data_IF_844303277570
#
_entry.id   IF_844303277570
#
_cell.length_a   1.000
_cell.length_b   1.000
_cell.length_c   1.000
_cell.angle_alpha   90.00
_cell.angle_beta   90.00
_cell.angle_gamma   90.00
#
_symmetry.space_group_name_H-M   'P 1'
#
loop_
_entity.id
_entity.type
_entity.pdbx_description
1 polymer ?
#
# COMPACT_ATOMS: atom_id res chain seq x y z
N UNK A 1 29.28 -17.55 12.30
CA UNK A 1 27.95 -17.82 11.54
C UNK A 1 27.04 -16.99 12.21
N UNK A 2 26.46 -15.00 12.03
CA UNK A 2 25.67 -14.84 12.66
C UNK A 2 24.47 -15.36 12.48
N UNK A 3 23.65 -15.57 13.72
CA UNK A 3 22.05 -16.44 13.95
C UNK A 3 21.10 -15.85 12.97
N UNK A 4 20.74 -16.60 12.01
CA UNK A 4 19.45 -15.92 10.99
C UNK A 4 18.73 -15.38 11.93
N UNK A 5 17.90 -15.40 13.18
CA UNK A 5 16.77 -15.39 14.01
C UNK A 5 16.39 -14.38 14.08
N UNK A 6 18.08 -13.85 14.44
CA UNK A 6 18.33 -12.06 14.72
C UNK A 6 17.57 -11.31 13.63
N UNK A 7 18.45 -11.94 12.84
CA UNK A 7 17.85 -10.73 11.58
C UNK A 7 16.37 -10.75 10.93
N UNK A 8 15.73 -11.75 11.15
CA UNK A 8 14.65 -12.31 10.73
C UNK A 8 13.81 -10.98 10.17
N UNK A 9 13.63 -9.87 11.00
CA UNK A 9 12.87 -8.58 10.87
C UNK A 9 13.31 -7.77 9.41
N UNK A 10 14.71 -7.87 9.70
CA UNK A 10 15.25 -7.00 8.48
C UNK A 10 15.21 -7.94 6.96
N UNK A 11 15.03 -9.43 7.31
CA UNK A 11 14.43 -9.98 5.90
C UNK A 11 12.85 -9.36 5.41
N UNK A 12 12.43 -10.02 6.43
CA UNK A 12 10.69 -8.95 6.47
C UNK A 12 10.59 -8.31 5.34
N UNK A 13 11.18 -7.36 6.04
CA UNK A 13 11.26 -5.91 5.76
C UNK A 13 11.78 -4.96 4.49
N UNK A 14 12.65 -5.83 3.81
CA UNK A 14 13.55 -5.94 3.01
C UNK A 14 14.66 -4.70 3.09
N UNK A 15 14.79 -5.18 4.65
CA UNK A 15 15.84 -4.21 5.17
C UNK A 15 17.05 -4.07 4.74
N UNK A 16 17.69 -4.02 3.93
CA UNK A 16 19.48 -3.73 4.19
C UNK A 16 19.91 -3.16 5.12
N UNK A 17 20.86 -3.87 6.16
CA UNK A 17 21.54 -2.85 7.01
C UNK A 17 23.16 -3.15 6.70
N UNK A 18 23.08 -3.40 5.54
CA UNK A 18 24.68 -3.35 4.80
C UNK A 18 24.67 -2.06 4.31
N UNK A 19 25.39 -1.03 4.62
CA UNK A 19 26.09 0.00 3.73
C UNK A 19 26.46 0.11 2.23
N UNK A 20 26.99 -1.26 2.17
CA UNK A 20 27.35 -1.14 1.22
C UNK A 20 26.36 -2.08 -0.20
N UNK A 21 24.85 -2.60 0.66
CA UNK A 21 23.87 -2.88 -0.34
C UNK A 21 23.21 -1.54 -1.11
N UNK A 22 22.98 -0.74 0.44
CA UNK A 22 22.75 0.65 0.25
C UNK A 22 23.09 1.32 -1.04
N UNK A 23 24.55 1.35 -1.55
CA UNK A 23 25.60 1.82 -2.12
C UNK A 23 24.96 1.11 -3.53
N UNK A 24 25.25 -0.21 -3.49
CA UNK A 24 24.72 -0.78 -4.62
C UNK A 24 23.34 -0.17 -5.26
N UNK A 25 22.25 -0.02 -4.54
CA UNK A 25 20.95 0.36 -4.95
C UNK A 25 20.57 1.46 -5.72
N UNK A 26 21.73 2.20 -5.14
CA UNK A 26 22.26 3.59 -5.34
C UNK A 26 22.94 3.76 -6.61
N UNK A 27 23.93 3.11 -6.82
CA UNK A 27 24.70 2.94 -8.24
C UNK A 27 23.87 2.56 -9.13
N UNK A 28 23.17 1.37 -8.87
CA UNK A 28 21.75 0.37 -9.86
C UNK A 28 21.15 1.78 -10.50
N UNK A 29 20.49 2.76 -9.07
CA UNK A 29 19.87 3.59 -9.69
C UNK A 29 20.04 4.63 -10.89
N UNK A 30 21.26 5.00 -10.62
CA UNK A 30 22.05 5.84 -11.27
C UNK A 30 23.17 5.00 -12.36
N UNK A 31 22.96 4.12 -13.08
CA UNK A 31 22.99 2.68 -13.95
C UNK A 31 22.06 2.75 -14.56
N UNK A 32 20.75 2.65 -13.92
CA UNK A 32 19.66 2.08 -14.89
C UNK A 32 18.66 2.95 -15.06
N UNK A 33 18.38 4.26 -14.20
CA UNK A 33 17.57 5.29 -14.60
C UNK A 33 17.71 6.27 -15.76
N UNK A 34 18.97 5.48 -16.64
CA UNK A 34 18.54 6.05 -18.23
C UNK A 34 18.75 4.33 -19.39
N UNK A 35 17.65 4.54 -19.93
CA UNK A 35 17.42 3.70 -21.02
C UNK A 35 18.86 3.52 -21.42
N UNK A 36 19.68 2.78 -21.54
CA UNK A 36 20.82 1.82 -22.70
C UNK A 36 20.89 3.34 -23.59
N UNK A 37 22.36 4.23 -22.98
CA UNK A 37 22.90 4.93 -24.09
C UNK A 37 24.35 4.22 -23.87
N UNK A 38 24.38 3.12 -24.23
CA UNK A 38 26.14 2.34 -24.42
C UNK A 38 26.71 3.41 -25.33
N UNK A 39 26.38 4.67 -25.72
CA UNK A 39 27.27 5.19 -26.81
C UNK A 39 28.81 5.49 -26.69
N UNK A 40 28.90 6.05 -25.32
CA UNK A 40 30.27 6.92 -25.06
C UNK A 40 30.71 6.65 -23.76
N UNK A 41 32.25 6.40 -24.56
CA UNK A 41 33.48 6.41 -23.69
C UNK A 41 33.45 6.76 -22.56
N UNK A 42 33.98 5.83 -20.86
CA UNK A 42 33.39 6.39 -19.91
C UNK A 42 32.21 7.23 -19.09
N UNK A 43 31.04 6.81 -19.79
CA UNK A 43 29.99 7.23 -19.28
C UNK A 43 29.52 5.84 -18.59
N UNK A 44 29.72 4.60 -17.68
CA UNK A 44 29.67 3.92 -16.51
C UNK A 44 30.27 4.62 -15.53
N UNK A 45 31.41 4.79 -15.46
CA UNK A 45 32.62 5.14 -14.89
C UNK A 45 32.09 7.27 -14.44
N UNK A 46 31.40 7.41 -14.88
CA UNK A 46 30.97 8.88 -14.63
C UNK A 46 29.58 8.55 -13.76
N UNK A 47 28.86 7.50 -13.96
CA UNK A 47 27.68 7.49 -13.58
C UNK A 47 28.25 7.07 -11.79
N UNK A 48 29.07 5.87 -11.97
CA UNK A 48 29.39 5.04 -10.58
C UNK A 48 30.10 6.46 -9.78
N UNK A 49 30.96 7.40 -10.43
CA UNK A 49 31.15 8.72 -9.44
C UNK A 49 30.00 9.22 -8.73
N UNK A 50 29.08 9.74 -9.73
CA UNK A 50 28.10 10.58 -9.54
C UNK A 50 27.31 10.13 -8.39
N UNK A 51 27.09 8.08 -8.68
CA UNK A 51 26.85 7.73 -7.32
C UNK A 51 27.39 8.07 -5.93
N UNK A 52 28.91 7.77 -5.99
CA UNK A 52 29.30 8.33 -4.87
C UNK A 52 29.18 9.00 -3.82
N UNK A 53 29.43 10.22 -5.84
CA UNK A 53 29.36 11.36 -4.75
C UNK A 53 28.03 12.06 -3.91
N UNK A 54 26.71 11.08 -4.56
CA UNK A 54 25.38 11.56 -4.17
C UNK A 54 24.91 11.04 -3.15
N UNK A 55 25.96 9.71 -2.71
CA UNK A 55 25.76 8.91 -1.76
C UNK A 55 26.71 9.59 -0.54
N UNK A 56 27.48 10.10 -0.67
CA UNK A 56 28.07 10.68 0.38
C UNK A 56 27.85 12.29 0.51
N UNK A 57 27.51 12.75 -0.33
CA UNK A 57 26.70 14.44 -0.14
C UNK A 57 25.88 14.37 -0.26
N UNK A 58 24.68 15.37 0.57
CA UNK A 58 22.95 15.62 0.66
C UNK A 58 22.84 16.39 -0.49
N UNK A 59 23.98 17.19 -1.32
CA UNK A 59 23.56 17.98 -1.81
C UNK A 59 24.76 17.76 -3.27
N UNK A 60 24.60 16.78 -4.06
CA UNK A 60 24.94 16.21 -5.12
C UNK A 60 24.98 17.49 -6.47
N UNK A 61 24.33 18.01 -6.43
CA UNK A 61 24.85 19.07 -7.84
C UNK A 61 25.47 20.27 -7.05
N UNK A 62 25.12 21.21 -6.52
CA UNK A 62 26.03 22.10 -5.06
C UNK A 62 27.41 21.36 -5.58
N UNK A 63 27.87 20.03 -4.68
CA UNK A 63 28.89 19.56 -4.79
C UNK A 63 30.01 19.77 -5.96
N UNK A 64 29.68 19.16 -6.59
CA UNK A 64 30.01 19.12 -8.90
C UNK A 64 30.25 20.26 -8.98
N UNK A 65 28.82 21.26 -8.67
CA UNK A 65 29.40 22.81 -9.51
C UNK A 65 29.96 23.58 -8.64
N UNK A 66 30.32 23.29 -7.31
CA UNK A 66 31.49 23.89 -7.03
C UNK A 66 32.65 23.58 -7.04
N UNK A 67 32.74 22.24 -7.26
CA UNK A 67 34.56 21.67 -7.22
C UNK A 67 34.72 22.03 -9.15
N UNK A 68 33.76 22.28 -9.75
CA UNK A 68 33.99 22.78 -11.69
C UNK A 68 34.20 24.00 -11.43
N UNK A 69 33.25 24.97 -10.85
CA UNK A 69 33.80 26.11 -10.78
C UNK A 69 33.93 27.57 -9.57
N UNK A 70 34.47 26.58 -8.88
CA UNK A 70 34.58 27.65 -7.60
C UNK A 70 34.16 28.45 -7.22
N UNK A 71 32.61 28.36 -7.55
CA UNK A 71 31.18 29.12 -7.43
C UNK A 71 30.21 28.41 -6.99
N UNK A 72 29.37 29.16 -6.09
CA UNK A 72 28.28 28.18 -5.54
C UNK A 72 27.42 28.52 -6.88
N UNK A 73 26.39 27.57 -7.29
CA UNK A 73 25.30 27.39 -7.91
C UNK A 73 24.51 28.24 -7.58
N UNK A 74 23.61 28.85 -8.71
CA UNK A 74 22.32 29.66 -8.33
C UNK A 74 21.49 29.04 -7.52
N UNK A 75 20.58 29.97 -7.12
CA UNK A 75 19.29 29.65 -5.90
C UNK A 75 18.50 28.63 -5.96
N UNK A 76 17.68 28.77 -7.70
CA UNK A 76 17.15 27.41 -8.07
C UNK A 76 17.77 26.39 -7.91
N UNK A 77 18.90 25.78 -7.88
CA UNK A 77 19.47 24.69 -7.91
C UNK A 77 19.55 24.35 -6.78
N UNK A 78 19.83 25.25 -6.02
CA UNK A 78 20.03 25.14 -4.17
C UNK A 78 18.97 24.79 -3.60
N UNK A 79 17.86 25.30 -3.89
CA UNK A 79 16.30 25.87 -3.69
C UNK A 79 15.88 23.94 -3.93
N UNK A 80 16.07 23.53 -4.96
CA UNK A 80 16.20 22.22 -5.83
C UNK A 80 15.94 21.14 -5.18
N UNK A 81 17.38 21.31 -4.50
CA UNK A 81 18.01 20.06 -3.56
C UNK A 81 17.72 20.08 -2.13
N UNK A 82 17.19 21.59 -1.78
CA UNK A 82 16.82 21.53 -0.14
C UNK A 82 15.21 20.47 -0.62
N UNK A 83 14.52 21.27 -1.19
CA UNK A 83 13.34 20.64 -1.39
C UNK A 83 13.30 18.81 -1.46
N UNK A 84 14.08 18.07 -2.50
CA UNK A 84 14.74 16.81 -2.40
C UNK A 84 15.04 16.24 -1.01
N UNK A 85 15.80 17.31 -0.52
CA UNK A 85 16.44 16.95 0.99
C UNK A 85 15.33 16.36 1.98
N UNK A 86 13.85 17.33 1.59
CA UNK A 86 12.56 17.71 2.74
C UNK A 86 12.28 16.26 2.00
N UNK A 87 11.23 16.06 0.98
CA UNK A 87 11.23 14.82 0.87
C UNK A 87 11.63 13.63 1.46
N UNK A 88 13.01 13.89 1.29
CA UNK A 88 13.52 12.50 1.59
C UNK A 88 13.49 12.04 3.04
N UNK A 89 13.83 13.38 3.94
CA UNK A 89 13.20 13.49 5.30
C UNK A 89 12.18 13.24 5.87
N UNK A 90 10.87 13.72 5.05
CA UNK A 90 9.56 13.21 5.17
C UNK A 90 9.14 11.80 4.65
N UNK A 91 9.57 11.68 3.80
CA UNK A 91 9.78 10.14 3.63
C UNK A 91 10.03 8.53 4.57
N UNK A 92 11.62 9.59 5.00
CA UNK A 92 12.04 8.62 6.08
C UNK A 92 10.76 8.78 7.46
N UNK A 93 10.07 9.56 7.93
CA UNK A 93 9.34 9.94 8.50
C UNK A 93 8.03 9.03 8.15
N UNK A 94 7.44 9.11 7.12
CA UNK A 94 6.25 8.03 6.69
C UNK A 94 6.64 7.34 7.01
N UNK A 95 7.63 6.26 6.56
CA UNK A 95 8.05 5.17 6.64
C UNK A 95 7.90 4.31 8.52
N UNK A 96 8.47 5.41 9.30
CA UNK A 96 8.90 4.69 10.34
C UNK A 96 6.93 5.00 11.48
N UNK A 97 5.97 5.62 10.73
CA UNK A 97 4.91 6.10 11.45
C UNK A 97 3.72 4.79 10.66
N UNK A 98 4.73 4.63 9.36
CA UNK A 98 3.53 2.87 8.74
C UNK A 98 4.22 2.00 9.36
N UNK A 99 5.50 1.77 10.00
CA UNK A 99 5.87 0.24 10.67
C UNK A 99 5.64 0.49 12.61
N UNK A 100 4.96 1.78 12.51
CA UNK A 100 4.00 1.74 14.04
C UNK A 100 3.03 1.25 13.34
N UNK A 101 2.24 1.74 12.51
CA UNK A 101 0.82 1.13 12.16
C UNK A 101 0.46 -0.30 11.73
N UNK A 102 2.01 -0.72 11.13
CA UNK A 102 1.58 -2.48 10.57
C UNK A 102 1.98 -3.46 11.94
N UNK A 103 1.67 -2.41 13.05
CA UNK A 103 1.59 -3.53 14.38
C UNK A 103 -0.11 -4.06 14.60
N UNK A 104 -0.83 -3.30 14.33
CA UNK A 104 -1.89 -3.59 14.11
C UNK A 104 -2.85 -4.84 13.45
N UNK A 105 -2.09 -5.34 11.85
CA UNK A 105 -2.17 -6.31 11.20
C UNK A 105 -2.51 -7.71 11.96
N UNK A 106 -1.89 -8.11 13.24
CA UNK A 106 -1.77 -9.07 14.01
C UNK A 106 -2.09 -8.77 15.29
N UNK A 107 -3.25 -7.18 15.41
CA UNK A 107 -3.84 -6.81 16.81
C UNK A 107 -4.54 -8.14 17.17
N UNK A 108 -4.32 -8.88 18.21
CA UNK A 108 -5.44 -9.91 18.69
C UNK A 108 -6.64 -9.51 18.44
N UNK A 109 -7.73 -9.86 17.47
CA UNK A 109 -9.30 -9.18 17.21
C UNK A 109 -9.31 -9.90 18.30
N UNK A 110 -9.81 -8.65 19.13
CA UNK A 110 -10.81 -9.05 20.05
C UNK A 110 -11.96 -8.89 19.36
N UNK A 111 -12.68 -9.86 19.18
CA UNK A 111 -13.54 -10.49 18.89
C UNK A 111 -14.57 -9.22 18.66
N UNK A 112 -15.09 -9.28 17.19
CA UNK A 112 -15.38 -8.59 16.86
C UNK A 112 -17.19 -7.99 17.81
N UNK A 113 -17.35 -7.24 18.80
CA UNK A 113 -18.73 -7.60 19.62
C UNK A 113 -19.36 -7.79 18.99
N UNK A 114 -19.85 -7.03 17.84
CA UNK A 114 -20.96 -7.50 16.83
C UNK A 114 -20.80 -9.05 15.75
N UNK A 115 -20.01 -9.26 16.00
CA UNK A 115 -19.72 -11.00 15.21
C UNK A 115 -18.66 -12.13 15.78
N UNK A 116 -19.62 -13.06 16.04
CA UNK A 116 -18.46 -14.42 16.70
C UNK A 116 -19.18 -14.84 18.01
N UNK A 117 -18.73 -15.85 18.70
CA UNK A 117 -19.10 -16.99 19.41
C UNK A 117 -19.63 -15.70 21.33
N UNK A 118 -18.87 -14.54 21.07
CA UNK A 118 -19.27 -13.15 22.14
C UNK A 118 -19.98 -12.71 21.50
N UNK A 119 -20.70 -12.69 20.48
CA UNK A 119 -21.94 -11.66 20.26
C UNK A 119 -23.08 -11.46 21.08
N UNK A 120 -23.42 -10.18 21.42
CA UNK A 120 -24.06 -9.97 22.21
C UNK A 120 -25.66 -10.20 21.36
N UNK A 121 -26.64 -11.09 22.73
CA UNK A 121 -27.77 -11.54 22.39
C UNK A 121 -28.68 -10.53 21.43
N UNK A 122 -29.43 -10.95 20.29
CA UNK A 122 -30.09 -10.55 18.81
C UNK A 122 -31.10 -9.59 19.54
N UNK A 123 -31.04 -8.42 19.12
CA UNK A 123 -31.57 -7.04 19.83
C UNK A 123 -33.79 -7.65 19.43
N UNK A 124 -33.53 -8.35 18.16
CA UNK A 124 -35.11 -8.92 17.78
C UNK A 124 -35.75 -10.24 18.49
N UNK A 125 -36.71 -10.80 18.47
CA UNK A 125 -37.28 -12.11 18.75
C UNK A 125 -36.59 -12.73 17.36
N UNK A 126 -36.95 -14.13 18.01
CA UNK A 126 -36.66 -15.10 16.63
C UNK A 126 -37.59 -15.00 15.70
N UNK A 127 -38.99 -14.68 15.90
CA UNK A 127 -39.86 -14.91 15.20
C UNK A 127 -39.78 -13.47 14.22
N UNK A 128 -39.31 -12.36 14.55
CA UNK A 128 -39.29 -10.78 13.57
C UNK A 128 -38.11 -11.21 12.99
N UNK A 129 -37.05 -11.91 13.49
CA UNK A 129 -35.86 -11.91 12.47
C UNK A 129 -36.14 -12.70 11.42
N UNK A 130 -37.03 -13.54 11.20
CA UNK A 130 -37.12 -15.10 10.39
C UNK A 130 -38.15 -13.47 9.45
N UNK A 131 -39.55 -13.19 9.63
CA UNK A 131 -39.80 -12.70 9.31
C UNK A 131 -39.18 -11.35 8.61
N UNK A 132 -38.67 -10.93 9.05
CA UNK A 132 -37.80 -9.23 8.37
C UNK A 132 -36.73 -9.87 7.55
N UNK A 133 -36.27 -11.40 7.92
CA UNK A 133 -34.93 -12.01 7.10
C UNK A 133 -35.84 -12.21 5.35
N UNK A 134 -36.88 -12.80 5.93
CA UNK A 134 -38.11 -13.40 4.74
C UNK A 134 -38.26 -12.12 3.58
N UNK A 135 -38.89 -11.04 4.36
CA UNK A 135 -39.42 -9.61 3.59
C UNK A 135 -37.80 -9.24 2.61
N UNK A 136 -36.54 -9.81 3.46
CA UNK A 136 -35.38 -8.63 2.84
C UNK A 136 -35.30 -9.21 1.62
N UNK A 137 -35.74 -11.17 1.73
CA UNK A 137 -35.22 -11.58 0.45
C UNK A 137 -36.09 -11.50 -0.42
N UNK A 138 -37.27 -11.99 -0.31
CA UNK A 138 -38.56 -11.01 -1.23
C UNK A 138 -38.40 -10.09 -2.42
N UNK A 139 -37.85 -8.60 -1.01
CA UNK A 139 -37.34 -7.34 -1.46
C UNK A 139 -36.10 -7.47 -2.36
N UNK A 140 -35.21 -8.76 -2.78
CA UNK A 140 -33.80 -8.40 -3.41
C UNK A 140 -34.24 -9.68 -4.44
N UNK A 141 -35.34 -10.80 -4.52
CA UNK A 141 -35.27 -11.34 -5.43
C UNK A 141 -36.00 -10.67 -7.03
N UNK A 142 -35.10 -10.67 -8.10
CA UNK A 142 -35.36 -10.07 -9.79
C UNK A 142 -35.88 -11.54 -10.36
N UNK A 143 -36.98 -11.22 -11.15
CA UNK A 143 -36.87 -12.17 -12.04
C UNK A 143 -35.43 -11.65 -13.09
N UNK A 144 -35.54 -13.03 -13.94
CA UNK A 144 -34.60 -12.18 -15.35
C UNK A 144 -34.59 -11.23 -16.06
N UNK A 145 -35.91 -10.66 -16.71
CA UNK A 145 -36.24 -9.62 -17.04
C UNK A 145 -35.76 -8.18 -16.07
N UNK A 146 -36.14 -8.32 -14.97
CA UNK A 146 -35.99 -7.61 -14.18
C UNK A 146 -34.22 -7.24 -13.88
N UNK A 147 -33.56 -8.25 -13.91
CA UNK A 147 -32.49 -8.56 -13.56
C UNK A 147 -31.46 -7.72 -15.15
N UNK A 148 -31.87 -8.09 -15.74
CA UNK A 148 -31.20 -7.73 -17.46
C UNK A 148 -32.19 -5.68 -17.61
N UNK A 149 -32.53 -5.50 -16.94
CA UNK A 149 -33.23 -3.69 -16.97
C UNK A 149 -32.50 -3.25 -16.01
N UNK A 150 -32.07 -3.82 -14.87
CA UNK A 150 -31.44 -3.29 -13.60
C UNK A 150 -29.38 -3.70 -14.26
N UNK A 151 -29.36 -4.12 -14.83
CA UNK A 151 -28.10 -4.25 -15.64
C UNK A 151 -27.49 -2.72 -16.45
N UNK A 152 -28.59 -3.29 -17.65
CA UNK A 152 -28.50 -1.69 -18.39
C UNK A 152 -29.24 -0.47 -18.03
N UNK A 153 -29.62 -0.30 -16.88
CA UNK A 153 -29.65 1.00 -16.01
C UNK A 153 -28.06 1.62 -15.24
N UNK A 154 -27.62 0.48 -14.62
CA UNK A 154 -26.52 0.63 -14.00
C UNK A 154 -25.19 0.02 -14.66
N UNK A 155 -25.36 0.13 -16.13
CA UNK A 155 -23.41 -0.01 -16.68
C UNK A 155 -22.73 1.14 -16.43
N UNK A 156 -22.84 2.37 -15.73
CA UNK A 156 -21.85 3.33 -15.70
C UNK A 156 -21.77 3.34 -14.32
N UNK A 157 -21.65 2.33 -13.39
CA UNK A 157 -21.25 1.84 -12.40
C UNK A 157 -21.29 3.01 -11.40
N UNK A 158 -20.22 3.42 -10.77
CA UNK A 158 -19.93 4.24 -9.59
C UNK A 158 -20.52 5.59 -9.58
N UNK A 159 -20.57 6.26 -11.31
CA UNK A 159 -21.32 7.26 -12.01
C UNK A 159 -22.58 7.10 -12.03
N UNK A 160 -23.59 6.20 -11.49
CA UNK A 160 -24.75 5.88 -11.55
C UNK A 160 -25.62 6.21 -10.21
N UNK A 161 -26.16 6.84 -9.74
CA UNK A 161 -26.58 6.39 -8.37
C UNK A 161 -27.32 5.10 -7.83
N UNK A 162 -28.15 5.16 -9.18
CA UNK A 162 -29.00 3.43 -8.59
C UNK A 162 -28.03 2.31 -8.62
N UNK A 163 -26.87 2.30 -9.11
CA UNK A 163 -25.94 1.42 -8.77
C UNK A 163 -25.23 1.01 -7.51
N UNK A 164 -25.22 2.50 -6.67
CA UNK A 164 -24.75 2.68 -5.51
C UNK A 164 -25.65 2.09 -4.42
N UNK A 165 -26.90 2.30 -4.67
CA UNK A 165 -28.37 1.67 -3.83
C UNK A 165 -28.41 0.67 -3.99
N UNK A 166 -28.63 -0.29 -5.11
CA UNK A 166 -28.38 -1.48 -5.23
C UNK A 166 -27.21 -2.39 -5.03
N UNK A 167 -26.07 -1.57 -4.88
CA UNK A 167 -24.93 -2.20 -4.43
C UNK A 167 -24.97 -2.07 -2.94
N UNK A 168 -25.21 -1.39 -2.44
CA UNK A 168 -25.60 -1.20 -0.92
C UNK A 168 -26.68 -2.49 -0.45
N UNK A 169 -27.78 -2.49 -0.94
CA UNK A 169 -28.32 -3.47 -0.35
C UNK A 169 -28.01 -5.00 -0.58
N UNK A 170 -26.90 -5.29 -1.57
CA UNK A 170 -26.47 -6.43 -2.16
C UNK A 170 -25.04 -6.70 -1.45
N UNK A 171 -25.41 -7.93 -1.15
CA UNK A 171 -23.50 -8.62 -0.75
C UNK A 171 -22.96 -8.79 -2.21
N UNK A 172 -21.55 -7.81 -2.32
CA UNK A 172 -21.20 -8.50 -4.06
C UNK A 172 -19.88 -9.33 -3.65
N UNK A 173 -19.51 -9.50 -5.28
CA UNK A 173 -18.31 -10.49 -4.86
C UNK A 173 -16.63 -10.00 -4.26
N UNK A 174 -16.69 -8.49 -4.21
CA UNK A 174 -15.71 -7.62 -3.92
C UNK A 174 -16.01 -7.80 -2.13
N UNK A 175 -17.11 -8.06 -1.79
CA UNK A 175 -16.97 -7.46 -0.44
C UNK A 175 -17.32 -9.11 0.46
N UNK A 176 -17.50 -10.47 -0.09
CA UNK A 176 -17.88 -11.33 0.02
C UNK A 176 -16.59 -12.30 0.92
N UNK A 177 -15.81 -11.91 0.06
CA UNK A 177 -14.03 -12.69 1.37
C UNK A 177 -13.96 -12.01 2.06
N UNK A 178 -14.28 -10.76 2.39
CA UNK A 178 -14.12 -10.35 3.98
C UNK A 178 -15.19 -11.06 4.81
N UNK A 179 -16.64 -10.85 4.28
CA UNK A 179 -17.68 -11.88 5.36
C UNK A 179 -17.45 -13.14 5.38
N UNK A 180 -17.47 -13.85 4.37
CA UNK A 180 -16.48 -15.27 4.96
C UNK A 180 -15.70 -15.43 5.78
N UNK A 181 -14.67 -14.66 5.40
CA UNK A 181 -13.44 -14.65 6.46
C UNK A 181 -13.67 -14.65 7.76
N UNK A 182 -14.96 -13.44 8.29
CA UNK A 182 -15.42 -13.35 9.61
C UNK A 182 -16.55 -14.08 9.86
N UNK A 183 -16.76 -15.33 8.83
CA UNK A 183 -17.37 -16.66 9.52
C UNK A 183 -16.93 -17.67 9.11
N UNK A 184 -15.49 -18.05 9.93
CA UNK A 184 -14.94 -19.21 10.04
C UNK A 184 -15.33 -19.57 11.49
N UNK A 185 -16.38 -20.34 11.16
CA UNK A 185 -17.45 -21.09 12.14
C UNK A 185 -15.90 -21.64 12.86
N UNK A 186 -16.02 -22.09 14.24
CA UNK A 186 -14.99 -23.06 14.91
C UNK A 186 -15.57 -24.54 13.75
N UNK A 187 -14.22 -24.87 13.38
CA UNK A 187 -14.55 -26.41 12.37
C UNK A 187 -14.78 -27.47 13.34
N UNK A 188 -15.74 -27.89 12.62
CA UNK A 188 -16.36 -29.09 13.88
C UNK A 188 -15.12 -29.81 13.47
N UNK A 189 -14.60 -30.60 14.73
CA UNK A 189 -13.63 -31.15 15.80
C UNK A 189 -14.60 -32.31 14.91
N UNK A 190 -14.78 -33.37 13.89
CA UNK A 190 -14.76 -35.01 13.83
C UNK A 190 -13.76 -35.48 14.06
#
# INVERSE_FOLDING_TARGET
>A
MQNLAVHSKSLLFAANNNCVEQFKEIAAKFIGEKRVNFCLSNSYQARYNSAVISYNSRFFMSCVHKNMYNTSPGNCVKSLERKRQRERQQRKGKMQSLRYCRKTLFRDKSCNKSYGPNAEKPDLSEKEFQLKRQQLLSSLQLSSVEAASLERATREQKNSQLWKEERWKRLTASGFGVSAAERKLPAAKI
#
